data_IF_941649392207
#
_entry.id   IF_941649392207
#
_cell.length_a   1.000
_cell.length_b   1.000
_cell.length_c   1.000
_cell.angle_alpha   90.00
_cell.angle_beta   90.00
_cell.angle_gamma   90.00
#
_symmetry.space_group_name_H-M   'P 1'
#
loop_
_entity.id
_entity.type
_entity.pdbx_description
1 polymer ?
#
# COMPACT_ATOMS: atom_id res chain seq x y z
N UNK A 1 3.85 -2.10 -10.04
CA UNK A 1 4.72 -2.30 -9.54
C UNK A 1 4.27 -3.22 -8.34
N UNK A 2 5.77 -4.02 -8.22
CA UNK A 2 5.48 -4.95 -7.14
C UNK A 2 6.56 -4.97 -5.91
N UNK A 3 5.57 -4.52 -4.84
CA UNK A 3 6.82 -4.88 -3.60
C UNK A 3 6.37 -6.12 -2.74
N UNK A 4 7.26 -6.49 -1.99
CA UNK A 4 7.05 -7.63 -1.30
C UNK A 4 7.60 -6.93 0.19
N UNK A 5 5.92 -7.17 1.41
CA UNK A 5 5.93 -6.86 2.41
C UNK A 5 5.37 -7.76 3.45
N UNK A 6 6.38 -7.95 4.37
CA UNK A 6 6.22 -9.10 5.62
C UNK A 6 5.82 -10.53 4.53
N UNK A 7 6.72 -10.54 3.34
CA UNK A 7 6.34 -12.13 2.91
C UNK A 7 5.17 -12.09 1.68
N UNK A 8 4.32 -10.80 1.56
CA UNK A 8 3.00 -10.73 1.09
C UNK A 8 3.60 -9.83 -0.42
N UNK A 9 3.67 -10.64 -1.41
CA UNK A 9 3.80 -9.75 -2.78
C UNK A 9 2.53 -8.88 -2.56
N UNK A 10 2.57 -7.87 -3.02
CA UNK A 10 1.62 -6.86 -3.52
C UNK A 10 1.62 -5.88 -4.60
N UNK A 11 1.06 -6.26 -5.72
CA UNK A 11 0.92 -5.46 -7.13
C UNK A 11 0.29 -4.11 -6.91
N UNK A 12 0.85 -3.60 -7.54
CA UNK A 12 0.07 -2.02 -7.50
C UNK A 12 -0.01 -1.30 -9.07
N UNK A 13 -1.23 -1.24 -9.41
CA UNK A 13 -0.94 -0.55 -10.77
C UNK A 13 -1.37 0.55 -10.68
N UNK A 14 -0.89 1.69 -11.07
CA UNK A 14 -1.29 2.99 -11.18
C UNK A 14 -2.31 3.60 -12.50
N UNK A 15 -3.29 4.73 -12.35
CA UNK A 15 -3.25 5.73 -11.08
C UNK A 15 -3.36 5.41 -9.71
N UNK A 16 -2.84 5.56 -8.55
CA UNK A 16 -3.85 5.47 -7.59
C UNK A 16 -3.96 6.51 -7.14
N UNK A 17 -5.82 6.51 -7.06
CA UNK A 17 -6.56 7.26 -6.88
C UNK A 17 -7.38 7.87 -5.54
N UNK A 18 -6.62 6.88 -4.34
CA UNK A 18 -7.49 7.48 -3.17
C UNK A 18 -6.30 6.47 -2.21
N UNK A 19 -5.93 6.59 -1.21
CA UNK A 19 -5.14 5.93 -0.06
C UNK A 19 -5.56 6.67 1.58
N UNK A 20 -6.31 5.30 2.07
CA UNK A 20 -6.32 5.74 3.92
C UNK A 20 -5.54 4.73 4.34
N UNK A 21 -5.08 5.17 5.66
CA UNK A 21 -4.16 4.72 6.17
C UNK A 21 -4.53 4.96 7.61
N UNK A 22 -4.17 4.00 8.60
CA UNK A 22 -4.54 3.67 9.89
C UNK A 22 -2.71 3.34 10.29
N UNK A 23 -2.76 3.22 11.72
CA UNK A 23 -1.65 3.27 12.03
C UNK A 23 -0.78 0.86 11.94
N UNK A 24 -1.80 0.84 11.14
CA UNK A 24 -1.35 -0.76 10.83
C UNK A 24 -2.01 -1.35 9.77
N UNK A 25 -2.37 -0.41 8.76
CA UNK A 25 -3.23 -0.70 7.80
C UNK A 25 -3.53 0.15 6.64
N UNK A 26 -3.13 0.04 5.48
CA UNK A 26 -2.95 0.70 4.29
C UNK A 26 -3.94 0.26 3.34
N UNK A 27 -5.37 1.15 3.00
CA UNK A 27 -5.97 0.75 1.97
C UNK A 27 -5.51 1.58 1.04
N UNK A 28 -5.60 1.56 -0.67
CA UNK A 28 -5.72 2.31 -1.50
C UNK A 28 -6.74 1.80 -2.41
N UNK A 29 -6.38 2.51 -3.49
CA UNK A 29 -7.58 2.19 -4.74
C UNK A 29 -6.73 2.55 -5.85
N UNK A 30 -6.22 1.64 -6.54
CA UNK A 30 -5.62 1.49 -8.01
C UNK A 30 -6.55 1.30 -9.11
N UNK A 31 -5.91 1.43 -10.50
CA UNK A 31 -6.91 1.34 -11.60
C UNK A 31 -7.86 0.05 -11.76
N UNK A 32 -7.64 -1.20 -11.02
CA UNK A 32 -8.04 -2.19 -11.16
C UNK A 32 -8.93 -2.33 -10.06
N UNK A 33 -8.78 -2.03 -8.67
CA UNK A 33 -9.45 -2.18 -7.35
C UNK A 33 -9.27 -1.95 -6.24
N UNK A 34 -9.82 -1.82 -5.26
CA UNK A 34 -9.33 -1.36 -3.51
C UNK A 34 -8.89 -2.57 -3.08
N UNK A 35 -7.28 -2.36 -2.24
CA UNK A 35 -6.58 -3.06 -1.97
C UNK A 35 -6.18 -2.78 -0.40
N UNK A 36 -6.75 -3.15 0.27
CA UNK A 36 -6.01 -3.47 1.82
C UNK A 36 -5.32 -4.39 2.44
N UNK A 37 -4.51 -3.59 2.91
CA UNK A 37 -2.89 -4.36 3.35
C UNK A 37 -2.47 -3.75 5.00
N UNK A 38 -2.79 -4.88 5.58
CA UNK A 38 -2.37 -5.10 6.97
C UNK A 38 -0.87 -5.27 6.69
N UNK A 39 -0.34 -4.43 8.11
CA UNK A 39 1.35 -4.06 8.14
C UNK A 39 1.28 -3.96 9.67
N UNK A 40 2.67 -4.39 9.84
CA UNK A 40 2.58 -5.20 11.52
C UNK A 40 3.47 -3.98 12.33
N UNK A 41 3.59 -3.12 11.79
CA UNK A 41 4.32 -1.73 12.35
C UNK A 41 3.95 -0.61 11.81
N UNK A 42 3.90 0.84 12.85
CA UNK A 42 3.66 2.11 11.83
C UNK A 42 5.02 2.18 11.26
N UNK A 43 6.06 1.87 11.92
CA UNK A 43 7.17 1.97 10.56
C UNK A 43 7.40 1.41 9.31
N UNK A 44 6.54 0.26 9.08
CA UNK A 44 6.09 0.26 7.99
C UNK A 44 5.25 0.18 7.07
N UNK A 45 4.07 0.89 7.87
CA UNK A 45 3.02 1.54 7.46
C UNK A 45 3.42 2.86 6.60
N UNK A 46 4.29 3.59 7.04
CA UNK A 46 5.01 4.62 6.53
C UNK A 46 6.16 4.86 5.24
N UNK A 47 6.21 3.68 5.38
CA UNK A 47 7.67 2.95 4.24
C UNK A 47 6.57 2.63 2.99
N UNK A 48 5.48 2.12 3.30
CA UNK A 48 4.50 1.42 2.20
C UNK A 48 3.77 2.46 1.64
N UNK A 49 3.53 3.61 2.49
CA UNK A 49 2.98 4.42 1.73
C UNK A 49 3.29 5.67 1.15
N UNK A 50 4.76 5.99 1.40
CA UNK A 50 5.97 6.71 0.63
C UNK A 50 6.32 6.33 -0.56
N UNK A 51 5.77 4.72 -0.53
CA UNK A 51 6.25 4.02 -1.72
C UNK A 51 4.86 3.68 -2.67
N UNK A 52 4.16 3.75 -2.22
CA UNK A 52 2.83 4.36 -2.74
C UNK A 52 2.99 5.62 -3.32
N UNK A 53 3.56 6.72 -3.08
CA UNK A 53 3.11 7.96 -3.58
C UNK A 53 4.48 8.37 -4.87
N UNK A 54 5.64 7.50 -5.42
CA UNK A 54 6.44 7.41 -5.87
C UNK A 54 5.75 6.78 -7.16
N UNK A 55 4.52 6.21 -7.31
CA UNK A 55 3.96 5.30 -8.37
C UNK A 55 3.21 5.98 -8.73
#
# INVERSE_FOLDING_TARGET
MIQTINGLRISVKPPISNISVNKFNVAFEDRHNKKYVPLQSAMETRKFVAWLQTI
#
